data_IF_565164599718
#
_entry.id   IF_565164599718
#
_cell.length_a   1.000
_cell.length_b   1.000
_cell.length_c   1.000
_cell.angle_alpha   90.00
_cell.angle_beta   90.00
_cell.angle_gamma   90.00
#
_symmetry.space_group_name_H-M   'P 1'
#
loop_
_entity.id
_entity.type
_entity.pdbx_description
1 polymer ?
#
# COMPACT_ATOMS: atom_id res chain seq x y z
N UNK A 1 3.33 1.62 -4.95
CA UNK A 1 2.05 1.16 -4.47
C UNK A 1 1.10 2.55 -3.75
N UNK A 2 1.58 2.87 -3.14
CA UNK A 2 0.90 4.16 -2.65
C UNK A 2 0.37 5.14 -3.69
N UNK A 3 1.35 5.82 -4.58
CA UNK A 3 1.16 6.78 -5.72
C UNK A 3 0.30 6.11 -6.70
N UNK A 4 0.47 4.49 -6.79
CA UNK A 4 -0.32 3.83 -7.96
C UNK A 4 -1.21 3.78 -7.60
N UNK A 5 -2.02 3.52 -6.09
CA UNK A 5 -3.39 3.76 -5.80
C UNK A 5 -4.47 5.34 -5.80
N UNK A 6 -3.30 6.28 -6.02
CA UNK A 6 -3.76 7.64 -5.67
C UNK A 6 -4.86 7.91 -6.51
N UNK A 7 -5.78 9.15 -6.64
CA UNK A 7 -6.66 9.57 -7.44
C UNK A 7 -6.11 10.96 -7.89
N UNK A 8 -6.86 11.62 -9.05
CA UNK A 8 -6.38 13.18 -9.38
C UNK A 8 -7.38 13.71 -8.70
N UNK A 9 -7.11 14.18 -7.36
CA UNK A 9 -8.42 14.36 -6.56
C UNK A 9 -9.00 15.86 -6.62
N UNK A 10 -8.42 16.73 -7.33
CA UNK A 10 -8.55 17.50 -7.52
C UNK A 10 -9.54 17.50 -9.23
N UNK A 11 -9.49 16.67 -10.11
CA UNK A 11 -10.53 16.10 -11.03
C UNK A 11 -11.08 15.63 -10.50
N UNK A 12 -11.26 14.82 -9.20
CA UNK A 12 -12.35 14.08 -9.05
C UNK A 12 -13.36 14.98 -8.13
N UNK A 13 -13.09 15.73 -7.41
CA UNK A 13 -13.28 17.29 -6.89
C UNK A 13 -14.16 18.08 -7.81
N UNK A 14 -13.56 18.27 -8.94
CA UNK A 14 -13.97 19.16 -9.76
C UNK A 14 -15.44 18.31 -10.55
N UNK A 15 -15.51 17.19 -11.05
CA UNK A 15 -16.49 16.29 -11.49
C UNK A 15 -16.77 15.31 -10.55
N UNK A 16 -17.85 15.31 -9.54
CA UNK A 16 -18.01 14.34 -8.97
C UNK A 16 -18.64 12.96 -9.58
N UNK A 17 -19.46 12.95 -10.46
CA UNK A 17 -20.43 12.38 -11.40
C UNK A 17 -19.40 11.75 -12.59
N UNK A 18 -18.32 11.95 -12.90
CA UNK A 18 -17.51 11.28 -13.63
C UNK A 18 -16.84 10.30 -13.43
N UNK A 19 -16.13 9.49 -14.58
CA UNK A 19 -15.44 8.11 -14.24
C UNK A 19 -14.00 8.51 -13.77
N UNK A 20 -13.21 8.37 -12.75
CA UNK A 20 -12.24 8.61 -12.62
C UNK A 20 -11.40 7.39 -12.26
N UNK A 21 -9.89 7.06 -13.00
CA UNK A 21 -9.00 6.17 -12.29
C UNK A 21 -8.07 6.34 -11.61
N UNK A 22 -7.51 5.86 -11.03
CA UNK A 22 -5.79 5.92 -10.42
C UNK A 22 -5.19 5.59 -11.02
N UNK A 23 -3.89 6.61 -10.22
CA UNK A 23 -2.84 6.71 -11.38
C UNK A 23 -1.68 5.82 -12.12
N UNK A 24 -2.07 4.09 -11.37
CA UNK A 24 -2.23 3.30 -12.24
C UNK A 24 -3.34 2.42 -12.20
N UNK A 25 -3.69 2.25 -12.81
CA UNK A 25 -4.90 1.00 -13.09
C UNK A 25 -4.36 -0.33 -12.44
N UNK A 26 -5.10 -0.84 -11.89
CA UNK A 26 -4.27 -2.62 -11.01
C UNK A 26 -3.63 -3.58 -12.01
N UNK A 27 -4.43 -3.76 -13.19
CA UNK A 27 -3.77 -4.39 -14.17
C UNK A 27 -2.69 -3.87 -14.59
N UNK A 28 -2.32 -2.71 -15.26
CA UNK A 28 -1.26 -2.48 -15.74
C UNK A 28 -0.09 -2.31 -14.19
N UNK A 29 -0.41 -2.01 -12.94
CA UNK A 29 0.18 -2.23 -12.02
C UNK A 29 1.17 -3.70 -11.62
N UNK A 30 0.15 -5.03 -12.06
CA UNK A 30 0.89 -6.76 -11.99
C UNK A 30 1.20 -6.88 -13.00
N UNK A 31 1.34 -6.18 -14.45
CA UNK A 31 1.58 -6.47 -15.89
C UNK A 31 3.47 -5.88 -15.36
N UNK A 32 3.50 -4.65 -14.98
CA UNK A 32 4.99 -3.99 -14.61
C UNK A 32 5.23 -4.76 -13.47
N UNK A 33 4.60 -5.14 -12.29
CA UNK A 33 5.58 -5.60 -11.06
C UNK A 33 5.96 -7.19 -12.03
N UNK A 34 5.27 -7.86 -12.90
CA UNK A 34 6.04 -8.79 -13.09
C UNK A 34 6.92 -8.88 -14.18
N UNK A 35 7.02 -7.98 -14.65
CA UNK A 35 8.60 -7.50 -15.37
C UNK A 35 9.23 -7.12 -14.69
N UNK A 36 9.12 -6.66 -13.56
CA UNK A 36 10.19 -6.05 -12.59
C UNK A 36 10.58 -7.27 -11.92
N UNK A 37 9.67 -8.34 -11.31
CA UNK A 37 10.21 -9.38 -10.77
C UNK A 37 10.98 -10.31 -11.68
N UNK A 38 10.44 -10.46 -13.33
CA UNK A 38 11.67 -11.46 -14.22
C UNK A 38 13.00 -10.61 -14.45
N UNK A 39 12.71 -9.22 -14.51
CA UNK A 39 13.72 -8.79 -14.84
C UNK A 39 15.04 -9.08 -13.63
N UNK A 40 14.90 -8.90 -12.48
CA UNK A 40 15.46 -9.42 -11.26
C UNK A 40 15.98 -10.35 -11.15
N UNK A 41 15.08 -11.67 -11.87
CA UNK A 41 15.35 -13.46 -11.36
C UNK A 41 16.41 -13.53 -12.85
N UNK A 42 16.32 -12.87 -13.98
CA UNK A 42 16.99 -12.36 -15.46
C UNK A 42 19.02 -12.05 -15.22
N UNK A 43 18.64 -11.59 -13.94
CA UNK A 43 19.70 -10.86 -13.55
C UNK A 43 20.69 -11.47 -12.47
N UNK A 44 20.12 -13.03 -12.23
CA UNK A 44 20.89 -13.53 -11.19
C UNK A 44 20.32 -13.28 -9.77
N UNK A 45 19.53 -12.43 -9.73
CA UNK A 45 18.82 -12.02 -8.25
C UNK A 45 17.81 -12.63 -7.43
N UNK A 46 17.43 -12.13 -6.15
CA UNK A 46 16.30 -12.89 -6.08
C UNK A 46 15.10 -11.97 -5.52
N UNK A 47 13.69 -11.46 -6.06
CA UNK A 47 13.15 -10.44 -5.59
C UNK A 47 12.39 -10.71 -4.20
N UNK A 48 12.47 -9.38 -3.01
CA UNK A 48 11.75 -9.76 -1.98
C UNK A 48 10.89 -8.82 -2.54
N UNK A 49 9.65 -9.43 -2.23
CA UNK A 49 8.06 -8.53 -2.61
C UNK A 49 7.65 -7.85 -0.91
N UNK A 50 7.28 -6.74 -0.92
CA UNK A 50 7.02 -6.12 0.27
C UNK A 50 5.09 -5.89 0.31
N UNK A 51 4.52 -6.11 0.58
CA UNK A 51 3.14 -5.46 1.26
C UNK A 51 3.15 -4.15 1.54
N UNK A 52 2.29 -3.10 0.99
CA UNK A 52 1.86 -1.87 1.56
C UNK A 52 1.82 -1.55 3.05
N UNK A 53 2.42 -0.73 3.63
CA UNK A 53 1.47 -0.28 4.84
C UNK A 53 0.71 0.27 4.80
N UNK A 54 -0.51 -0.08 5.77
CA UNK A 54 -2.31 -0.11 6.00
C UNK A 54 -1.61 1.95 5.69
N UNK A 55 -2.86 2.49 5.15
CA UNK A 55 -3.37 4.41 5.46
C UNK A 55 -4.64 4.17 6.01
N UNK A 56 -4.43 5.64 6.61
CA UNK A 56 -5.87 5.91 7.09
C UNK A 56 -6.47 6.70 6.34
N UNK A 57 -7.74 6.22 5.65
CA UNK A 57 -8.44 7.07 5.35
C UNK A 57 -8.77 8.36 5.14
N UNK A 58 -9.23 8.42 6.56
CA UNK A 58 -9.74 9.92 7.76
C UNK A 58 -8.54 10.83 7.32
N UNK A 59 -7.27 10.56 7.45
CA UNK A 59 -5.82 11.43 7.70
C UNK A 59 -5.58 11.60 6.25
N UNK A 60 -5.78 10.81 5.14
CA UNK A 60 -5.63 10.84 4.25
C UNK A 60 -6.67 11.59 3.50
N UNK A 61 -7.56 11.81 3.67
CA UNK A 61 -8.44 12.74 2.71
C UNK A 61 -8.54 13.99 3.39
N UNK A 62 -8.37 14.40 4.56
CA UNK A 62 -8.07 15.49 5.43
C UNK A 62 -6.76 15.98 4.64
N UNK A 63 -5.92 15.71 4.24
CA UNK A 63 -4.60 15.90 3.60
C UNK A 63 -4.62 16.38 2.72
N UNK A 64 -5.25 15.85 1.55
CA UNK A 64 -5.51 15.92 0.32
C UNK A 64 -6.57 17.03 -0.01
N UNK A 65 -7.51 17.15 1.04
CA UNK A 65 -7.95 18.36 0.92
C UNK A 65 -8.24 19.36 1.70
N UNK A 66 -6.73 19.81 2.22
CA UNK A 66 -6.23 20.98 2.97
C UNK A 66 -6.03 22.09 2.33
N UNK A 67 -5.68 21.98 1.09
CA UNK A 67 -5.33 23.35 -0.01
C UNK A 67 -6.61 23.79 -1.05
N UNK A 68 -7.83 23.54 -0.07
CA UNK A 68 -9.65 23.67 -0.68
C UNK A 68 -10.16 22.85 -1.69
N UNK A 69 -9.47 21.47 -1.56
CA UNK A 69 -10.47 20.70 -2.72
C UNK A 69 -11.79 20.45 -2.01
N UNK A 70 -12.73 20.37 -2.92
CA UNK A 70 -14.16 19.81 -2.36
C UNK A 70 -14.39 18.75 -1.79
N UNK A 71 -13.82 18.59 -0.83
CA UNK A 71 -14.13 17.27 0.34
C UNK A 71 -15.52 16.58 0.09
N UNK A 72 -17.06 17.45 0.03
CA UNK A 72 -17.96 16.63 -0.13
C UNK A 72 -17.95 16.21 -1.50
N UNK A 73 -17.73 16.99 -2.35
CA UNK A 73 -17.49 16.22 -3.86
C UNK A 73 -16.96 14.94 -3.64
N UNK A 74 -15.47 14.87 -3.09
CA UNK A 74 -15.07 13.93 -2.90
C UNK A 74 -15.68 12.83 -2.40
N UNK A 75 -16.38 12.74 -1.24
CA UNK A 75 -16.55 12.07 -0.47
C UNK A 75 -18.12 11.75 -1.17
N UNK A 76 -18.94 12.70 -1.96
CA UNK A 76 -19.64 12.31 -2.92
C UNK A 76 -19.79 10.71 -4.22
N UNK A 77 -18.48 11.12 -4.80
CA UNK A 77 -17.66 10.18 -5.38
C UNK A 77 -17.32 8.60 -5.35
N UNK A 78 -17.09 8.98 -3.96
CA UNK A 78 -16.64 7.22 -2.92
C UNK A 78 -18.26 7.03 -2.25
N UNK A 79 -19.49 7.56 -2.99
CA UNK A 79 -20.79 6.64 -2.17
C UNK A 79 -20.66 7.27 -0.78
N UNK A 80 -19.82 8.29 -0.34
CA UNK A 80 -20.03 8.66 1.03
C UNK A 80 -19.15 7.84 2.19
N UNK A 81 -18.55 6.96 1.22
CA UNK A 81 -17.82 5.98 2.16
C UNK A 81 -15.91 6.13 2.25
N UNK A 82 -15.79 6.85 3.08
CA UNK A 82 -14.34 6.94 3.30
C UNK A 82 -13.52 6.16 3.01
N UNK A 83 -13.68 4.75 3.55
CA UNK A 83 -13.20 3.70 3.98
C UNK A 83 -12.61 2.98 2.09
N UNK A 84 -13.46 3.41 1.26
CA UNK A 84 -12.84 3.20 -0.07
C UNK A 84 -11.86 3.47 -0.51
N UNK A 85 -10.94 4.62 0.14
CA UNK A 85 -9.58 4.87 -0.12
C UNK A 85 -8.63 3.70 0.49
N UNK A 86 -9.10 3.27 1.94
CA UNK A 86 -7.74 2.19 2.51
C UNK A 86 -8.16 0.79 1.36
N UNK A 87 -9.49 0.44 1.23
CA UNK A 87 -10.03 -0.54 0.47
C UNK A 87 -9.23 -0.72 -0.93
N UNK A 88 -9.09 1.08 -1.81
CA UNK A 88 -8.50 0.62 -2.87
C UNK A 88 -6.55 0.60 -2.78
N UNK A 89 -5.90 0.96 -1.86
CA UNK A 89 -4.82 0.84 -1.29
C UNK A 89 -4.53 -0.69 -0.94
N UNK A 90 -5.34 -1.30 0.01
CA UNK A 90 -5.15 -2.88 0.48
C UNK A 90 -5.59 -3.56 -1.34
N UNK A 91 -5.90 -3.18 -1.72
CA UNK A 91 -6.19 -4.32 -3.19
C UNK A 91 -4.97 -4.27 -3.77
N UNK A 92 -4.18 -2.95 -4.13
CA UNK A 92 -2.90 -3.20 -4.25
C UNK A 92 -1.81 -4.14 -3.45
N UNK A 93 -1.70 -3.83 -2.22
CA UNK A 93 -1.06 -4.84 -1.49
C UNK A 93 -1.62 -6.69 -1.92
N UNK A 94 -2.88 -6.51 -1.44
CA UNK A 94 -3.32 -8.05 -2.04
C UNK A 94 -2.82 -8.77 -3.25
N UNK A 95 -2.38 -7.61 -4.41
CA UNK A 95 -1.85 -8.12 -5.74
C UNK A 95 -0.37 -8.37 -5.32
N UNK A 96 0.50 -7.27 -4.79
CA UNK A 96 1.95 -7.77 -4.35
C UNK A 96 1.90 -9.49 -3.89
N UNK A 97 0.81 -9.73 -2.53
CA UNK A 97 0.61 -10.77 -2.44
C UNK A 97 0.60 -11.79 -3.21
N UNK A 98 -0.34 -11.73 -3.96
CA UNK A 98 -0.58 -12.82 -5.19
C UNK A 98 0.67 -12.86 -5.86
N UNK A 99 1.05 -11.77 -6.18
CA UNK A 99 2.42 -12.21 -6.77
C UNK A 99 3.78 -12.68 -6.56
N UNK A 100 3.27 -12.73 -5.10
CA UNK A 100 4.86 -13.07 -4.79
C UNK A 100 4.54 -14.76 -4.55
N UNK A 101 3.20 -15.23 -4.49
CA UNK A 101 2.76 -16.80 -4.17
C UNK A 101 2.96 -17.20 -5.75
N UNK A 102 2.44 -16.71 -7.06
CA UNK A 102 2.49 -16.87 -8.44
C UNK A 102 3.79 -17.05 -8.91
N UNK A 103 4.93 -16.15 -8.54
CA UNK A 103 6.08 -15.94 -8.73
C UNK A 103 7.49 -17.17 -7.71
N UNK A 104 6.49 -17.54 -7.06
CA UNK A 104 7.81 -18.15 -6.08
C UNK A 104 8.88 -17.30 -4.96
N UNK A 105 8.16 -15.80 -5.04
CA UNK A 105 9.33 -14.50 -4.38
C UNK A 105 8.74 -14.97 -2.86
N UNK A 106 10.15 -14.59 -2.27
CA UNK A 106 9.68 -14.25 -1.05
C UNK A 106 8.99 -12.85 -0.96
N UNK A 107 7.76 -13.02 0.57
CA UNK A 107 7.20 -11.75 0.81
C UNK A 107 7.55 -11.48 2.57
N UNK A 108 7.70 -10.25 2.25
CA UNK A 108 7.95 -9.61 3.93
C UNK A 108 5.96 -8.40 3.72
N UNK A 109 5.56 -8.91 4.69
CA UNK A 109 4.51 -8.49 5.01
C UNK A 109 4.88 -7.46 6.34
N UNK A 110 4.84 -6.06 5.04
CA UNK A 110 4.90 -4.69 6.49
C UNK A 110 3.42 -4.80 6.72
N UNK A 111 2.07 -5.08 6.22
CA UNK A 111 1.07 -4.68 6.99
C UNK A 111 0.57 -5.37 8.00
N UNK A 112 1.27 -6.66 8.22
CA UNK A 112 0.70 -7.76 9.82
C UNK A 112 1.11 -6.90 10.76
N UNK A 113 2.17 -5.86 10.94
CA UNK A 113 2.19 -5.70 12.43
C UNK A 113 1.41 -4.17 12.58
N UNK A 114 0.87 -3.66 11.75
CA UNK A 114 0.25 -2.46 11.94
C UNK A 114 -1.33 -3.19 12.86
N UNK A 115 -1.97 -2.34 13.72
CA UNK A 115 -3.83 -2.10 13.50
C UNK A 115 -4.55 -2.10 12.74
N UNK A 116 -5.51 -2.87 12.13
CA UNK A 116 -6.53 -3.18 11.03
C UNK A 116 -6.85 -0.95 10.52
N UNK A 117 -7.28 -0.71 11.59
CA UNK A 117 -7.73 0.67 11.23
C UNK A 117 -8.36 1.61 12.49
N UNK A 118 -8.59 2.57 11.93
CA UNK A 118 -8.81 3.72 13.30
C UNK A 118 -7.73 4.74 14.25
N UNK A 119 -8.16 5.03 14.89
CA UNK A 119 -7.19 5.75 15.72
C UNK A 119 -6.20 4.40 16.18
N UNK A 120 -6.50 3.57 16.61
CA UNK A 120 -5.22 2.51 16.53
C UNK A 120 -3.88 2.70 15.91
N UNK A 121 -4.61 2.93 14.09
CA UNK A 121 -3.60 2.66 13.25
C UNK A 121 -3.04 4.35 13.23
N UNK A 122 -3.84 4.90 13.36
CA UNK A 122 -3.78 7.05 13.17
C UNK A 122 -2.02 7.03 14.09
N UNK A 123 -2.39 6.15 15.01
CA UNK A 123 -0.75 6.60 16.13
C UNK A 123 0.47 5.82 15.43
N UNK A 124 0.17 5.31 14.33
CA UNK A 124 1.38 4.66 13.82
C UNK A 124 1.71 5.43 12.13
N UNK A 125 1.06 6.82 11.92
CA UNK A 125 1.36 7.37 10.70
C UNK A 125 1.49 8.73 10.76
N UNK A 126 1.69 9.49 9.80
CA UNK A 126 2.08 10.58 9.88
C UNK A 126 0.78 11.37 9.89
N UNK A 127 0.68 12.94 9.60
CA UNK A 127 -0.64 13.70 9.29
C UNK A 127 -1.33 13.57 8.04
N UNK A 128 -0.46 13.07 7.46
CA UNK A 128 -0.72 12.75 5.98
C UNK A 128 -1.57 11.11 5.92
N UNK A 129 -1.79 10.94 6.60
CA UNK A 129 -2.40 9.73 7.18
C UNK A 129 -1.72 8.17 5.80
N UNK A 130 -0.58 8.49 5.79
CA UNK A 130 -0.18 7.53 4.53
C UNK A 130 1.10 6.68 4.61
N UNK A 131 2.53 8.29 5.45
CA UNK A 131 3.73 7.57 5.74
C UNK A 131 3.63 7.15 7.41
N UNK A 132 4.29 6.09 7.13
CA UNK A 132 4.51 5.57 8.42
C UNK A 132 5.21 6.45 9.36
N UNK A 133 4.99 6.94 10.60
CA UNK A 133 5.54 7.79 11.56
C UNK A 133 7.09 6.73 12.33
N UNK A 134 7.96 7.55 12.95
CA UNK A 134 8.81 7.10 13.99
C UNK A 134 8.18 5.49 14.15
N UNK A 135 6.90 5.64 15.30
CA UNK A 135 6.61 4.25 15.73
C UNK A 135 6.10 3.53 14.51
N UNK A 136 5.82 3.71 13.40
CA UNK A 136 5.27 3.00 12.30
C UNK A 136 6.93 2.40 11.81
N UNK A 137 7.55 3.16 11.56
CA UNK A 137 8.70 2.48 10.95
C UNK A 137 9.44 1.13 11.97
N UNK A 138 9.26 1.78 13.19
CA UNK A 138 9.85 0.54 14.04
C UNK A 138 8.93 -0.95 14.11
N UNK A 139 7.82 -0.66 13.68
CA UNK A 139 6.78 -1.82 13.61
C UNK A 139 7.51 -2.61 12.49
N UNK A 140 7.78 -1.80 11.08
CA UNK A 140 8.44 -2.14 9.84
C UNK A 140 9.80 -3.32 10.03
N UNK A 141 10.91 -2.16 10.75
CA UNK A 141 11.57 -2.79 11.12
C UNK A 141 11.87 -4.04 11.84
N UNK A 142 10.68 -4.35 13.29
CA UNK A 142 10.68 -5.14 13.97
C UNK A 142 10.23 -6.46 13.26
N UNK A 143 9.27 -6.08 11.97
CA UNK A 143 9.06 -6.90 11.01
C UNK A 143 10.02 -7.69 10.43
N UNK A 144 11.19 -6.90 9.60
CA UNK A 144 11.89 -6.83 8.64
C UNK A 144 12.76 -8.23 9.28
N UNK A 145 13.63 -7.75 10.65
CA UNK A 145 14.10 -8.15 11.20
C UNK A 145 13.71 -9.91 11.58
N UNK A 146 12.64 -10.11 11.78
CA UNK A 146 11.89 -11.69 12.16
C UNK A 146 11.68 -12.00 10.88
N UNK A 147 11.59 -11.54 10.09
CA UNK A 147 11.67 -12.28 8.52
C UNK A 147 12.74 -12.95 7.94
N UNK A 148 14.25 -11.70 8.96
CA UNK A 148 15.22 -12.05 7.90
C UNK A 148 15.85 -13.33 8.84
N UNK A 149 15.59 -13.09 10.41
CA UNK A 149 16.24 -14.51 10.86
C UNK A 149 15.27 -15.93 10.73
N UNK A 150 13.89 -15.70 10.50
CA UNK A 150 13.26 -16.72 9.86
C UNK A 150 13.85 -17.38 8.49
N UNK A 151 14.54 -16.38 7.79
CA UNK A 151 15.23 -17.11 6.40
C UNK A 151 16.12 -17.61 6.65
N UNK A 152 17.12 -17.04 7.49
CA UNK A 152 18.19 -17.53 7.60
C UNK A 152 18.61 -18.80 8.29
N UNK A 153 17.08 -19.13 9.13
CA UNK A 153 16.95 -20.29 10.20
C UNK A 153 16.96 -21.37 9.28
N UNK A 154 16.10 -21.45 8.31
CA UNK A 154 15.58 -22.09 7.28
C UNK A 154 16.84 -22.29 6.06
N UNK A 155 17.32 -21.54 6.28
CA UNK A 155 18.36 -21.69 5.02
C UNK A 155 19.72 -22.30 5.41
N UNK A 156 20.29 -22.25 6.73
CA UNK A 156 21.13 -23.22 7.84
C UNK A 156 20.41 -24.33 8.05
N UNK A 157 19.82 -24.50 8.18
CA UNK A 157 18.90 -26.42 8.00
C UNK A 157 18.97 -27.26 6.92
N UNK A 158 19.20 -26.70 5.69
CA UNK A 158 19.41 -27.13 4.36
C UNK A 158 20.63 -27.60 4.01
N UNK A 159 21.52 -26.81 4.06
CA UNK A 159 22.79 -27.20 4.09
C UNK A 159 23.41 -27.95 5.07
#
# INVERSE_FOLDING_TARGET
GGNDSAYRWDEVAADPEGEHFCVTPPERFAAIYKDMIDLVYKNGSWPILCTLPPVSSRLYLDYVTRSGLDKAAILRWMDNDVETISRWQEGFSRTVEALAKDRGCLLLDMRAPFPPRGEELEAYLCSDGMHPNLAGQQLIYKQAVRFWDEFMTVRMEKD
#
